data_IF_668553960924
#
_entry.id   IF_668553960924
#
_cell.length_a   1.000
_cell.length_b   1.000
_cell.length_c   1.000
_cell.angle_alpha   90.00
_cell.angle_beta   90.00
_cell.angle_gamma   90.00
#
_symmetry.space_group_name_H-M   'P 1'
#
loop_
_entity.id
_entity.type
_entity.pdbx_description
1 polymer ?
#
# COMPACT_ATOMS: atom_id res chain seq x y z
N UNK A 1 41.79 -56.09 5.17
CA UNK A 1 42.79 -56.17 4.24
C UNK A 1 42.64 -55.07 3.51
N UNK A 2 44.10 -55.11 3.12
CA UNK A 2 44.72 -53.68 2.03
C UNK A 2 44.12 -52.00 3.16
N UNK A 3 45.30 -51.35 4.16
CA UNK A 3 46.36 -50.55 2.82
C UNK A 3 46.02 -48.91 3.04
N UNK A 4 47.30 -48.11 3.97
CA UNK A 4 48.14 -48.31 4.11
C UNK A 4 49.09 -47.17 3.51
N UNK A 5 49.57 -45.89 4.24
CA UNK A 5 50.50 -45.23 4.46
C UNK A 5 50.13 -43.88 3.57
N UNK A 6 50.84 -42.62 3.85
CA UNK A 6 51.91 -42.05 5.74
C UNK A 6 52.46 -40.78 4.87
N UNK A 7 52.33 -39.75 6.10
CA UNK A 7 53.86 -38.93 6.64
C UNK A 7 53.73 -37.47 5.47
N UNK A 8 53.91 -36.53 5.46
CA UNK A 8 55.29 -36.08 5.87
C UNK A 8 54.82 -34.78 6.79
N UNK A 9 55.85 -34.49 7.24
CA UNK A 9 56.23 -33.19 8.40
C UNK A 9 57.35 -32.56 7.81
N UNK A 10 57.69 -31.33 8.34
CA UNK A 10 59.21 -30.48 7.56
C UNK A 10 58.86 -29.57 8.45
N UNK A 11 60.41 -29.37 9.11
CA UNK A 11 61.39 -28.71 9.99
C UNK A 11 61.77 -27.31 8.80
N UNK A 12 61.85 -26.21 9.75
CA UNK A 12 62.99 -25.16 10.37
C UNK A 12 63.29 -24.01 9.23
N UNK A 13 63.54 -23.01 10.28
CA UNK A 13 64.47 -22.02 8.98
C UNK A 13 64.05 -20.56 9.90
N UNK A 14 65.04 -20.38 11.75
CA UNK A 14 65.00 -19.08 11.46
C UNK A 14 66.32 -18.74 11.69
N UNK A 15 66.23 -17.66 10.53
CA UNK A 15 67.75 -16.57 10.31
C UNK A 15 67.60 -15.07 10.41
N UNK A 16 68.07 -14.45 11.60
CA UNK A 16 68.38 -12.96 11.47
C UNK A 16 69.59 -12.45 10.45
N UNK A 17 68.73 -11.19 9.67
CA UNK A 17 69.74 -10.60 8.73
C UNK A 17 69.34 -9.23 8.65
N UNK A 18 69.32 -8.10 9.63
CA UNK A 18 69.45 -7.16 8.70
C UNK A 18 70.00 -6.69 7.70
N UNK A 19 68.87 -5.12 6.96
CA UNK A 19 69.56 -3.80 6.20
C UNK A 19 68.38 -3.33 5.17
N UNK A 20 68.85 -1.88 5.60
CA UNK A 20 67.42 -1.19 4.75
C UNK A 20 68.01 -0.70 3.48
N UNK A 21 66.99 -0.70 2.09
CA UNK A 21 66.85 -0.17 1.19
C UNK A 21 65.51 0.01 0.50
N UNK A 22 64.97 1.08 0.52
CA UNK A 22 63.57 1.89 -0.79
C UNK A 22 63.06 1.00 -1.85
N UNK A 23 62.03 1.34 -1.70
CA UNK A 23 61.18 1.34 -2.97
C UNK A 23 60.66 0.06 -3.84
N UNK A 24 59.12 -0.16 -3.38
CA UNK A 24 57.75 -1.07 -3.85
C UNK A 24 56.36 0.01 -3.57
N UNK A 25 55.84 0.40 -4.72
CA UNK A 25 54.67 0.67 -4.16
C UNK A 25 53.69 -0.53 -3.71
N UNK A 26 52.86 -0.32 -3.06
CA UNK A 26 51.38 -1.06 -3.08
C UNK A 26 50.63 -0.60 -2.44
N UNK A 27 49.79 0.20 -3.79
CA UNK A 27 48.31 0.65 -3.89
C UNK A 27 47.67 -0.48 -2.90
N UNK A 28 47.13 -0.10 -1.67
CA UNK A 28 46.16 -0.82 -0.71
C UNK A 28 45.36 -0.16 -0.89
N UNK A 29 44.30 -0.55 -2.19
CA UNK A 29 42.66 0.34 -2.12
C UNK A 29 42.29 -0.83 -0.99
N UNK A 30 41.87 0.65 -0.25
CA UNK A 30 41.13 0.84 1.27
C UNK A 30 39.25 0.22 0.76
N UNK A 31 38.92 -0.93 0.15
CA UNK A 31 37.66 -1.53 0.26
C UNK A 31 37.09 -1.26 1.78
N UNK A 32 36.20 -0.33 1.62
CA UNK A 32 35.94 -0.50 3.02
C UNK A 32 34.76 -1.70 3.16
N UNK A 33 34.80 -2.56 3.14
CA UNK A 33 33.80 -3.50 3.47
C UNK A 33 33.73 -3.48 5.41
N UNK A 34 32.67 -3.03 5.70
CA UNK A 34 31.84 -2.71 6.63
C UNK A 34 32.03 -4.40 7.02
N UNK A 35 32.29 -4.91 8.46
CA UNK A 35 32.27 -5.90 8.84
C UNK A 35 30.79 -5.75 9.44
N UNK A 36 30.18 -6.29 9.30
CA UNK A 36 28.68 -6.07 10.16
C UNK A 36 28.70 -7.78 11.41
N UNK A 37 29.54 -6.39 12.33
CA UNK A 37 29.56 -7.18 13.98
C UNK A 37 28.36 -8.03 14.10
N UNK A 38 27.58 -8.31 13.88
CA UNK A 38 26.72 -9.58 14.27
C UNK A 38 27.17 -10.16 16.00
N UNK A 39 27.03 -9.48 16.75
CA UNK A 39 26.86 -9.85 18.58
C UNK A 39 26.31 -11.48 18.42
N UNK A 40 26.76 -12.21 17.64
CA UNK A 40 25.52 -13.49 18.44
C UNK A 40 25.74 -13.95 19.35
N UNK A 41 25.00 -13.60 20.92
CA UNK A 41 24.59 -14.70 21.72
C UNK A 41 24.52 -15.29 21.62
N UNK A 42 25.74 -16.08 22.41
CA UNK A 42 25.83 -17.99 22.04
C UNK A 42 24.50 -18.74 22.71
N UNK A 43 23.40 -19.35 21.94
CA UNK A 43 22.34 -19.85 23.01
C UNK A 43 22.64 -20.77 23.67
N UNK A 44 21.51 -20.24 24.89
CA UNK A 44 21.68 -21.38 26.06
C UNK A 44 21.82 -22.70 25.35
N UNK A 45 21.33 -23.53 26.89
CA UNK A 45 20.96 -24.94 26.66
C UNK A 45 19.19 -25.25 26.78
N UNK A 46 19.01 -24.28 27.45
CA UNK A 46 18.02 -24.18 28.20
C UNK A 46 16.79 -23.34 26.51
N UNK A 47 17.61 -22.47 26.05
CA UNK A 47 17.31 -21.85 24.75
C UNK A 47 16.84 -22.85 23.72
N UNK A 48 17.84 -23.53 23.41
CA UNK A 48 17.34 -24.90 22.71
C UNK A 48 16.60 -25.96 22.67
N UNK A 49 16.45 -26.29 23.88
CA UNK A 49 15.18 -26.87 24.45
C UNK A 49 14.23 -26.66 24.20
N UNK A 50 13.82 -25.27 24.43
CA UNK A 50 12.56 -24.19 24.56
C UNK A 50 12.27 -24.33 22.71
N UNK A 51 13.50 -24.35 22.11
CA UNK A 51 13.30 -24.31 20.42
C UNK A 51 12.87 -25.22 19.78
N UNK A 52 12.89 -27.19 20.61
CA UNK A 52 13.57 -27.86 19.95
C UNK A 52 12.79 -28.64 18.99
N UNK A 53 11.21 -28.23 18.98
CA UNK A 53 10.15 -28.03 17.77
C UNK A 53 9.91 -26.90 17.11
N UNK A 54 10.74 -25.58 17.00
CA UNK A 54 10.14 -24.34 16.23
C UNK A 54 9.51 -23.85 17.75
N UNK A 55 9.30 -22.36 17.52
CA UNK A 55 8.60 -21.34 17.61
C UNK A 55 7.35 -21.26 17.27
N UNK A 56 6.12 -20.73 17.86
CA UNK A 56 4.68 -20.33 16.76
C UNK A 56 5.07 -19.54 15.88
N UNK A 57 4.83 -20.04 15.08
CA UNK A 57 4.76 -19.18 13.49
C UNK A 57 3.48 -18.11 13.08
N UNK A 58 3.46 -16.51 13.67
CA UNK A 58 2.28 -16.09 13.26
C UNK A 58 1.64 -15.57 11.61
N UNK A 59 3.03 -15.68 10.72
CA UNK A 59 2.93 -15.14 9.25
C UNK A 59 3.03 -13.52 9.60
N UNK A 60 3.40 -12.75 10.34
CA UNK A 60 3.47 -11.31 10.51
C UNK A 60 4.37 -10.90 9.44
N UNK A 61 4.95 -11.67 8.91
CA UNK A 61 6.34 -11.90 8.09
C UNK A 61 6.37 -10.69 6.90
N UNK A 62 7.09 -9.25 6.48
CA UNK A 62 6.91 -9.36 4.90
C UNK A 62 7.14 -9.70 4.02
N UNK A 63 6.24 -9.25 2.82
CA UNK A 63 5.49 -9.91 1.14
C UNK A 63 6.07 -8.62 1.08
N UNK A 64 6.95 -8.99 -0.52
CA UNK A 64 7.14 -7.71 -1.35
C UNK A 64 6.69 -8.20 -2.69
N UNK A 65 6.01 -7.12 -2.98
CA UNK A 65 5.39 -7.45 -4.99
C UNK A 65 5.76 -6.01 -5.58
N UNK A 66 5.27 -6.09 -6.88
CA UNK A 66 5.95 -5.12 -7.51
C UNK A 66 6.37 -3.81 -7.37
N UNK A 67 4.93 -2.83 -6.61
CA UNK A 67 5.16 -1.88 -6.05
C UNK A 67 4.41 -1.12 -4.97
N UNK A 68 3.88 -2.68 -4.25
CA UNK A 68 3.23 -2.35 -2.92
C UNK A 68 4.20 -3.59 -1.95
N UNK A 69 4.21 -3.54 -0.60
CA UNK A 69 5.00 -4.34 0.31
C UNK A 69 3.92 -4.51 1.50
N UNK A 70 3.68 -5.56 1.99
CA UNK A 70 2.47 -5.93 2.98
C UNK A 70 3.68 -6.64 4.09
N UNK A 71 2.16 -6.47 5.42
CA UNK A 71 2.64 -7.73 6.65
C UNK A 71 1.15 -8.15 6.57
N UNK A 72 1.02 -9.34 6.54
CA UNK A 72 -0.24 -10.07 6.67
C UNK A 72 -0.80 -10.78 8.06
N UNK A 73 -2.18 -10.46 8.62
CA UNK A 73 -3.14 -11.23 9.87
C UNK A 73 -3.51 -12.21 9.67
N UNK A 74 -2.75 -13.11 9.57
CA UNK A 74 -3.76 -14.55 9.10
C UNK A 74 -5.17 -15.35 10.46
N UNK A 75 -4.86 -14.34 11.76
CA UNK A 75 -5.90 -14.66 12.40
C UNK A 75 -7.29 -13.86 11.25
N UNK A 76 -7.00 -12.43 10.75
CA UNK A 76 -8.09 -11.49 10.53
C UNK A 76 -8.57 -11.40 9.27
N UNK A 77 -7.49 -12.21 8.32
CA UNK A 77 -7.54 -12.77 6.88
C UNK A 77 -7.61 -11.52 5.98
N UNK A 78 -6.43 -10.18 6.81
CA UNK A 78 -6.48 -8.82 6.27
C UNK A 78 -5.51 -8.48 6.07
N UNK A 79 -4.78 -7.38 5.24
CA UNK A 79 -3.04 -7.09 5.72
C UNK A 79 -2.96 -6.31 7.07
N UNK A 80 -2.36 -6.46 7.62
CA UNK A 80 -2.02 -5.66 8.99
C UNK A 80 -1.72 -4.00 8.30
N UNK A 81 -0.58 -3.63 7.62
CA UNK A 81 -0.41 -2.57 6.73
C UNK A 81 -0.04 -2.92 5.47
N UNK A 82 -0.32 -1.98 4.79
CA UNK A 82 0.40 -2.40 3.32
C UNK A 82 0.83 -0.66 2.87
N UNK A 83 2.49 -0.92 2.78
CA UNK A 83 2.91 0.03 2.50
C UNK A 83 3.46 0.34 0.49
N UNK A 84 3.28 1.56 -0.17
CA UNK A 84 3.10 1.95 -1.20
C UNK A 84 4.04 2.97 -1.58
N UNK A 85 4.57 3.13 -2.78
CA UNK A 85 5.42 4.38 -2.75
C UNK A 85 4.62 4.29 -4.60
N UNK A 86 4.46 6.50 -4.72
CA UNK A 86 4.04 6.57 -5.70
C UNK A 86 5.32 8.18 -6.02
N UNK A 87 5.31 7.68 -7.44
CA UNK A 87 5.51 8.97 -8.31
C UNK A 87 5.01 9.28 -9.46
N UNK A 88 5.11 10.40 -10.18
CA UNK A 88 4.13 10.67 -11.56
C UNK A 88 4.47 9.79 -12.31
N UNK A 89 5.67 8.96 -12.89
CA UNK A 89 5.97 8.17 -13.78
C UNK A 89 4.93 6.65 -13.61
N UNK A 90 4.68 6.21 -12.43
CA UNK A 90 4.16 5.19 -12.17
C UNK A 90 2.50 5.24 -11.90
N UNK A 91 2.07 6.13 -12.30
CA UNK A 91 0.41 6.86 -12.06
C UNK A 91 0.01 6.59 -14.00
N UNK A 92 1.32 7.09 -14.64
CA UNK A 92 0.91 6.76 -16.08
C UNK A 92 1.09 5.07 -16.63
N UNK A 93 0.29 5.17 -17.69
CA UNK A 93 0.91 3.56 -17.90
C UNK A 93 -0.75 2.69 -18.64
N UNK A 94 -1.00 2.48 -19.39
CA UNK A 94 -1.87 1.62 -19.94
C UNK A 94 -2.59 0.42 -19.00
N UNK A 95 -2.06 0.17 -18.13
CA UNK A 95 -2.34 -0.98 -17.50
C UNK A 95 -4.07 -0.56 -17.18
N UNK A 96 -5.19 -1.83 -17.64
CA UNK A 96 -6.26 -1.81 -17.05
C UNK A 96 -6.83 -2.39 -16.14
N UNK A 97 -7.78 -2.32 -15.15
CA UNK A 97 -8.21 -2.42 -14.08
C UNK A 97 -9.31 -3.78 -14.13
N UNK A 98 -9.62 -3.57 -15.36
CA UNK A 98 -11.00 -4.05 -16.07
C UNK A 98 -10.07 -5.71 -16.32
N UNK A 99 -9.12 -5.95 -16.12
CA UNK A 99 -8.36 -7.00 -16.97
C UNK A 99 -7.84 -7.88 -15.41
N UNK A 100 -7.61 -7.24 -14.57
CA UNK A 100 -7.48 -7.64 -13.27
C UNK A 100 -8.80 -8.38 -12.36
N UNK A 101 -8.58 -9.48 -11.40
CA UNK A 101 -9.45 -10.10 -11.14
C UNK A 101 -9.18 -10.66 -9.99
N UNK A 102 -10.31 -10.02 -8.42
CA UNK A 102 -10.29 -10.37 -7.40
C UNK A 102 -9.20 -12.25 -6.94
N UNK A 103 -8.26 -12.31 -6.85
CA UNK A 103 -8.30 -13.78 -6.36
C UNK A 103 -7.33 -13.61 -5.28
N UNK A 104 -7.51 -14.83 -3.81
CA UNK A 104 -6.54 -15.83 -2.38
C UNK A 104 -5.03 -15.27 -3.79
N UNK A 105 -4.10 -14.79 -2.56
CA UNK A 105 -3.10 -14.57 -2.45
C UNK A 105 -2.16 -15.86 -2.59
N UNK A 106 -1.21 -16.35 -3.79
CA UNK A 106 -0.78 -17.23 -4.02
C UNK A 106 0.16 -18.06 -2.44
N UNK A 107 0.96 -16.40 -2.68
CA UNK A 107 1.96 -16.76 -1.10
C UNK A 107 1.43 -16.61 0.37
N UNK A 108 0.06 -16.81 0.43
CA UNK A 108 -0.62 -16.80 1.53
C UNK A 108 -1.02 -18.38 1.66
N UNK A 109 -0.70 -19.53 2.93
CA UNK A 109 -1.36 -20.61 2.85
C UNK A 109 -2.59 -20.40 3.20
N UNK A 110 -3.44 -22.07 2.42
CA UNK A 110 -4.67 -21.72 2.02
C UNK A 110 -5.31 -21.32 3.25
N UNK A 111 -5.05 -22.52 4.61
CA UNK A 111 -5.70 -21.91 6.00
C UNK A 111 -5.59 -20.72 6.28
N UNK A 112 -5.23 -19.63 5.75
CA UNK A 112 -5.35 -18.11 6.11
C UNK A 112 -5.60 -16.88 5.25
N UNK A 113 -5.62 -17.73 3.77
CA UNK A 113 -6.01 -16.92 3.13
C UNK A 113 -7.98 -16.28 2.86
N UNK A 114 -8.01 -14.83 2.63
CA UNK A 114 -9.74 -15.29 1.93
C UNK A 114 -10.11 -15.64 0.57
N UNK A 115 -11.09 -15.74 0.75
CA UNK A 115 -11.62 -16.20 -0.76
C UNK A 115 -13.13 -14.57 -1.34
N UNK A 116 -13.01 -15.26 -2.73
CA UNK A 116 -14.24 -14.41 -3.23
C UNK A 116 -15.17 -14.51 -2.17
N UNK A 117 -15.80 -15.82 -2.35
CA UNK A 117 -16.77 -16.31 -1.94
C UNK A 117 -17.27 -14.98 -0.16
N UNK A 118 -15.92 -15.25 0.86
CA UNK A 118 -16.10 -14.54 1.98
C UNK A 118 -16.87 -13.13 1.73
N UNK A 119 -16.55 -12.29 0.70
CA UNK A 119 -16.96 -11.02 0.46
C UNK A 119 -18.38 -11.06 -0.70
N UNK A 120 -18.88 -12.10 -0.89
CA UNK A 120 -20.08 -12.14 -2.35
C UNK A 120 -20.67 -12.25 -1.01
N UNK A 121 -21.73 -11.11 -1.07
CA UNK A 121 -23.17 -11.43 -0.31
C UNK A 121 -23.05 -10.42 0.94
N UNK A 122 -22.00 -10.39 1.32
CA UNK A 122 -21.52 -10.19 3.02
C UNK A 122 -22.31 -8.59 3.03
N UNK A 123 -22.56 -8.54 2.18
CA UNK A 123 -22.98 -6.78 2.57
C UNK A 123 -21.43 -5.25 2.50
N UNK A 124 -20.60 -6.27 2.20
CA UNK A 124 -19.16 -5.20 2.26
C UNK A 124 -18.60 -5.59 0.94
N UNK A 125 -17.66 -4.65 0.36
CA UNK A 125 -17.07 -4.34 -0.85
C UNK A 125 -15.50 -5.01 -0.12
N UNK A 126 -15.05 -5.32 -1.23
CA UNK A 126 -13.49 -5.54 -1.79
C UNK A 126 -12.55 -4.21 -1.62
N UNK A 127 -12.48 -3.88 -0.65
CA UNK A 127 -11.54 -2.36 -0.86
C UNK A 127 -9.59 -2.59 -0.87
N UNK A 128 -9.12 -2.11 -1.39
CA UNK A 128 -7.73 -1.97 -1.98
C UNK A 128 -7.25 -1.60 -0.61
N UNK A 129 -5.96 -1.34 -0.55
CA UNK A 129 -5.08 -0.83 0.95
C UNK A 129 -3.72 -0.13 0.02
N UNK A 130 -3.61 -0.54 -1.19
CA UNK A 130 -2.50 -0.22 -2.30
C UNK A 130 -3.71 -0.36 -3.54
N UNK A 131 -3.61 0.83 -3.99
CA UNK A 131 -5.00 0.87 -4.74
C UNK A 131 -4.57 0.94 -6.35
N UNK A 132 -5.19 -0.02 -7.16
CA UNK A 132 -5.36 -0.35 -8.51
C UNK A 132 -4.75 0.81 -9.35
N UNK A 133 -5.14 2.32 -9.17
CA UNK A 133 -5.14 3.49 -9.46
C UNK A 133 -3.65 3.95 -9.64
N UNK A 134 -2.55 3.29 -8.29
CA UNK A 134 -1.71 3.88 -8.33
C UNK A 134 -0.34 2.93 -9.17
N UNK A 135 -0.87 1.88 -9.85
CA UNK A 135 -0.30 0.76 -10.77
C UNK A 135 -0.01 1.25 -12.02
N UNK A 136 -0.74 2.28 -12.58
CA UNK A 136 -1.08 2.41 -14.09
C UNK A 136 0.03 1.82 -15.14
N UNK A 137 1.50 2.06 -14.26
CA UNK A 137 2.52 1.89 -15.50
C UNK A 137 3.04 0.33 -15.72
N UNK A 138 2.45 -0.76 -14.98
CA UNK A 138 2.87 -2.06 -14.64
C UNK A 138 1.12 -2.81 -14.53
N UNK A 139 0.59 -3.70 -15.55
CA UNK A 139 -0.23 -4.65 -15.51
C UNK A 139 -0.05 -5.86 -14.61
N UNK A 140 1.26 -5.97 -15.01
CA UNK A 140 1.77 -6.72 -13.38
C UNK A 140 1.61 -6.12 -12.03
N UNK A 141 2.00 -5.30 -11.44
CA UNK A 141 1.44 -4.43 -10.16
C UNK A 141 0.26 -3.91 -10.38
N UNK A 142 -0.55 -3.98 -11.11
CA UNK A 142 -1.78 -3.82 -10.78
C UNK A 142 -2.38 -4.85 -10.21
N UNK A 143 -2.35 -5.50 -11.22
CA UNK A 143 -3.14 -7.20 -10.86
C UNK A 143 -2.43 -8.02 -9.40
N UNK A 144 -1.57 -7.47 -9.01
CA UNK A 144 -0.73 -7.74 -7.62
C UNK A 144 -1.58 -7.24 -6.47
N UNK A 145 -2.48 -6.13 -6.60
CA UNK A 145 -3.26 -5.49 -5.87
C UNK A 145 -4.71 -6.06 -5.82
N UNK A 146 -4.65 -6.96 -6.49
CA UNK A 146 -6.30 -7.61 -7.10
C UNK A 146 -5.94 -9.07 -5.94
N UNK A 147 -4.73 -9.44 -5.07
CA UNK A 147 -4.90 -9.84 -4.72
C UNK A 147 -5.43 -10.17 -2.81
N UNK A 148 -6.51 -11.21 -2.26
CA UNK A 148 -6.94 -10.57 -1.38
C UNK A 148 -5.91 -10.44 0.18
N UNK A 149 -4.82 -10.65 -0.08
CA UNK A 149 -3.78 -9.78 1.16
C UNK A 149 -3.72 -8.64 1.16
N UNK A 150 -4.24 -7.76 0.21
CA UNK A 150 -3.73 -5.96 0.10
C UNK A 150 -5.27 -5.79 0.24
N UNK A 151 -6.13 -6.70 0.51
CA UNK A 151 -7.71 -6.09 0.90
C UNK A 151 -8.52 -6.38 2.38
N UNK A 152 -9.16 -6.03 2.34
CA UNK A 152 -10.10 -5.61 3.54
C UNK A 152 -11.63 -5.67 3.42
N UNK A 153 -12.33 -6.19 4.45
CA UNK A 153 -14.19 -5.51 3.92
C UNK A 153 -14.18 -4.17 4.39
N UNK A 154 -14.48 -3.23 2.98
CA UNK A 154 -14.75 -1.95 3.42
C UNK A 154 -16.18 -1.63 2.77
N UNK A 155 -16.82 -0.99 3.71
CA UNK A 155 -18.10 0.11 3.67
C UNK A 155 -18.47 0.89 1.99
N UNK A 156 -19.73 0.17 1.07
CA UNK A 156 -19.55 0.43 -0.82
C UNK A 156 -19.44 1.82 -0.57
N UNK A 157 -20.29 2.65 -0.02
CA UNK A 157 -20.16 4.11 0.11
C UNK A 157 -18.44 4.82 0.52
N UNK A 158 -18.00 4.15 1.46
CA UNK A 158 -16.95 5.16 1.94
C UNK A 158 -15.69 4.08 0.62
N UNK A 159 -15.73 3.00 0.26
CA UNK A 159 -14.72 2.96 -0.58
C UNK A 159 -14.93 3.33 -2.03
N UNK A 160 -16.09 3.66 -2.61
CA UNK A 160 -16.30 4.34 -3.54
C UNK A 160 -16.35 6.21 -3.39
N UNK A 161 -16.77 6.32 -2.29
CA UNK A 161 -16.45 7.60 -1.88
C UNK A 161 -15.27 8.49 -1.24
N UNK A 162 -15.35 8.75 -0.28
CA UNK A 162 -13.82 9.57 0.59
C UNK A 162 -12.72 8.95 0.87
N UNK A 163 -12.58 7.34 0.44
CA UNK A 163 -11.55 6.44 0.19
C UNK A 163 -10.99 6.89 -0.77
N UNK A 164 -11.30 6.40 -1.83
CA UNK A 164 -11.00 6.76 -3.37
C UNK A 164 -10.18 8.70 -3.48
N UNK A 165 -11.81 9.49 -2.72
CA UNK A 165 -11.20 11.01 -3.06
C UNK A 165 -9.48 11.48 -1.90
N UNK A 166 -9.26 10.47 -0.81
CA UNK A 166 -8.20 10.70 -0.31
C UNK A 166 -6.71 9.67 -1.37
N UNK A 167 -7.06 8.23 -1.47
CA UNK A 167 -6.38 7.84 -2.65
C UNK A 167 -6.40 9.08 -4.02
N UNK A 168 -7.18 9.18 -4.63
CA UNK A 168 -7.16 10.43 -5.18
C UNK A 168 -5.53 11.66 -4.88
N UNK A 169 -6.22 12.28 -3.78
CA UNK A 169 -5.18 13.23 -2.76
C UNK A 169 -3.60 12.99 -2.98
N UNK A 170 -3.48 11.62 -2.47
CA UNK A 170 -2.42 10.87 -2.19
C UNK A 170 -1.44 11.00 -4.11
N UNK A 171 -2.20 10.63 -4.81
CA UNK A 171 -2.14 10.81 -6.44
C UNK A 171 -1.58 12.07 -6.95
N UNK A 172 -2.65 13.10 -6.69
CA UNK A 172 -2.26 14.49 -6.79
C UNK A 172 -0.82 15.06 -6.33
N UNK A 173 -0.60 14.76 -5.17
CA UNK A 173 0.47 15.15 -4.11
C UNK A 173 1.88 14.66 -4.96
N UNK A 174 1.38 13.42 -6.15
CA UNK A 174 2.99 13.30 -7.09
C UNK A 174 3.22 14.72 -7.85
N UNK A 175 2.18 15.59 -8.20
CA UNK A 175 2.47 16.85 -8.76
C UNK A 175 3.08 17.88 -8.14
N UNK A 176 3.42 17.71 -6.73
CA UNK A 176 4.25 18.86 -6.11
C UNK A 176 5.09 18.17 -5.35
N UNK A 177 5.48 16.77 -5.06
CA UNK A 177 6.11 16.17 -4.49
C UNK A 177 7.09 15.10 -5.50
N UNK A 178 8.18 14.82 -5.31
CA UNK A 178 9.16 14.09 -5.94
C UNK A 178 8.41 12.62 -5.74
N UNK A 179 8.41 12.28 -4.68
CA UNK A 179 8.23 10.91 -3.75
C UNK A 179 7.44 10.86 -3.18
N UNK A 180 6.22 10.51 -3.03
CA UNK A 180 4.60 9.84 -2.15
C UNK A 180 4.61 8.64 -1.72
N UNK A 181 5.42 8.44 -0.14
CA UNK A 181 5.38 7.09 0.63
C UNK A 181 4.03 7.03 1.15
N UNK A 182 2.77 6.19 0.98
CA UNK A 182 1.69 5.92 1.56
C UNK A 182 1.70 3.98 2.46
N UNK A 183 1.29 4.50 3.27
CA UNK A 183 0.62 3.63 4.37
C UNK A 183 -0.48 3.02 4.66
N UNK A 184 -0.76 2.39 4.36
CA UNK A 184 -2.73 1.87 4.67
C UNK A 184 -2.91 0.40 5.27
N UNK A 185 -3.70 0.62 6.38
CA UNK A 185 -4.63 -0.66 6.86
C UNK A 185 -5.86 -0.48 7.46
N UNK A 186 -6.51 -1.23 7.97
CA UNK A 186 -6.82 -1.68 9.15
C UNK A 186 -7.16 -1.33 10.47
N UNK A 187 -7.72 -0.77 11.29
CA UNK A 187 -8.31 -0.93 12.54
C UNK A 187 -9.46 -1.49 12.90
N UNK A 188 -9.25 -1.60 14.04
CA UNK A 188 -10.49 -2.55 15.28
C UNK A 188 -10.36 -1.40 16.31
N UNK A 189 -11.17 -0.22 16.52
CA UNK A 189 -10.91 -0.03 17.83
C UNK A 189 -12.06 0.32 18.47
N UNK A 190 -12.01 0.70 19.94
CA UNK A 190 -12.63 0.56 20.79
C UNK A 190 -14.00 1.43 21.03
N UNK A 191 -15.21 0.89 21.40
CA UNK A 191 -15.90 1.94 21.75
C UNK A 191 -16.88 1.44 23.08
N UNK A 192 -16.56 2.87 23.77
CA UNK A 192 -16.74 3.46 25.29
C UNK A 192 -18.33 2.86 25.56
N UNK A 193 -18.95 1.90 26.45
CA UNK A 193 -20.13 1.63 26.26
C UNK A 193 -20.69 2.53 27.77
N UNK A 194 -22.24 2.46 27.94
CA UNK A 194 -22.66 3.02 28.37
C UNK A 194 -22.01 3.02 29.78
N UNK A 195 -21.53 1.57 30.54
CA UNK A 195 -20.86 1.55 31.55
C UNK A 195 -19.36 1.51 31.95
N UNK A 196 -19.08 2.89 31.26
CA UNK A 196 -17.68 2.98 30.71
C UNK A 196 -16.69 2.29 30.35
N UNK A 197 -17.02 0.88 30.29
CA UNK A 197 -16.03 -0.73 30.10
C UNK A 197 -15.24 0.12 28.52
N UNK A 198 -14.12 -0.51 27.41
CA UNK A 198 -14.06 -0.46 26.34
C UNK A 198 -14.19 -1.68 26.00
N UNK A 199 -14.85 -1.64 24.95
CA UNK A 199 -15.34 -2.78 24.10
C UNK A 199 -15.06 -2.92 22.36
N UNK A 200 -13.74 -4.12 22.18
CA UNK A 200 -13.75 -3.67 20.53
C UNK A 200 -14.93 -4.51 20.34
N UNK A 201 -15.59 -4.61 19.19
CA UNK A 201 -16.63 -5.07 18.37
C UNK A 201 -16.29 -5.09 16.73
N UNK A 202 -16.10 -5.97 16.59
CA UNK A 202 -16.39 -6.15 14.87
C UNK A 202 -17.33 -6.99 14.08
N UNK A 203 -17.61 -7.68 12.57
CA UNK A 203 -18.10 -8.38 12.21
C UNK A 203 -17.08 -9.28 11.47
N UNK A 204 -17.70 -10.76 11.76
CA UNK A 204 -16.70 -11.41 10.88
C UNK A 204 -17.35 -11.73 9.61
N UNK A 205 -16.82 -11.67 8.11
CA UNK A 205 -17.81 -12.61 7.13
C UNK A 205 -17.09 -13.50 6.09
N UNK A 206 -17.98 -14.42 5.89
CA UNK A 206 -18.04 -15.56 4.96
C UNK A 206 -17.27 -16.31 6.14
N UNK A 207 -17.17 -17.72 5.09
CA UNK A 207 -16.35 -19.25 6.39
C UNK A 207 -15.48 -19.16 6.52
N UNK A 208 -13.96 -18.10 5.91
CA UNK A 208 -12.88 -17.83 6.71
C UNK A 208 -12.75 -16.72 7.68
N UNK A 209 -13.77 -16.21 8.35
CA UNK A 209 -13.81 -15.31 9.26
C UNK A 209 -13.21 -13.86 9.36
N UNK A 210 -13.28 -13.91 7.74
CA UNK A 210 -12.30 -12.09 7.32
C UNK A 210 -13.29 -10.92 8.71
N UNK A 211 -12.12 -10.49 8.86
CA UNK A 211 -12.47 -9.39 10.16
C UNK A 211 -12.94 -7.89 9.64
N UNK A 212 -14.15 -7.31 9.83
CA UNK A 212 -14.10 -6.39 9.43
C UNK A 212 -13.82 -5.12 9.88
N UNK A 213 -12.96 -4.42 9.83
CA UNK A 213 -12.17 -3.33 10.19
C UNK A 213 -13.36 -2.09 10.47
N UNK A 214 -13.07 -1.50 11.86
CA UNK A 214 -14.24 0.00 12.06
C UNK A 214 -13.29 1.11 11.54
N UNK A 215 -12.74 0.93 11.36
CA UNK A 215 -12.06 2.38 10.96
C UNK A 215 -10.98 1.65 9.68
N UNK A 216 -9.81 2.73 8.91
CA UNK A 216 -9.18 2.77 8.00
C UNK A 216 -8.14 3.90 8.78
N UNK A 217 -6.73 3.47 8.13
CA UNK A 217 -5.86 4.56 8.44
C UNK A 217 -4.50 4.75 7.07
N UNK A 218 -4.57 6.03 6.51
CA UNK A 218 -3.52 5.84 5.77
C UNK A 218 -2.32 6.79 6.36
N UNK A 219 -1.01 6.67 6.38
CA UNK A 219 0.08 7.59 6.61
C UNK A 219 0.68 7.94 5.17
N UNK A 220 0.74 9.09 5.14
CA UNK A 220 1.58 9.67 3.90
C UNK A 220 2.75 10.56 4.01
N UNK A 221 3.88 9.69 3.61
CA UNK A 221 5.48 11.07 3.53
C UNK A 221 5.63 11.25 2.26
N UNK A 222 5.76 12.36 2.18
CA UNK A 222 6.31 13.27 1.00
C UNK A 222 7.86 13.86 0.95
N UNK A 223 8.53 13.47 0.25
CA UNK A 223 9.66 14.48 -0.36
C UNK A 223 9.60 15.41 -1.18
N UNK A 224 9.95 16.80 -0.95
CA UNK A 224 10.69 17.69 -2.34
C UNK A 224 11.77 17.49 -2.91
N UNK A 225 11.81 17.53 -4.47
CA UNK A 225 12.45 17.45 -5.09
C UNK A 225 13.82 18.26 -5.06
N UNK A 226 13.76 19.29 -4.52
CA UNK A 226 14.98 20.21 -4.68
C UNK A 226 15.21 21.02 -3.34
N UNK A 227 14.81 20.44 -2.25
CA UNK A 227 15.08 20.00 -0.67
C UNK A 227 14.75 19.07 -0.28
N UNK A 228 16.24 17.81 0.05
CA UNK A 228 15.52 16.44 0.08
C UNK A 228 15.40 15.95 1.39
N UNK A 229 16.15 17.33 2.16
CA UNK A 229 15.80 17.23 4.18
C UNK A 229 14.01 17.50 4.42
N UNK A 230 13.27 18.01 3.47
CA UNK A 230 12.38 18.59 4.02
C UNK A 230 11.13 17.59 3.59
N UNK A 231 11.00 16.52 4.56
CA UNK A 231 9.91 15.60 4.74
C UNK A 231 8.65 16.21 5.39
N UNK A 232 7.68 15.97 4.61
CA UNK A 232 6.27 16.22 5.50
C UNK A 232 5.64 14.88 5.64
N UNK A 233 4.91 14.73 6.76
CA UNK A 233 4.39 13.73 7.51
C UNK A 233 2.65 14.33 7.73
N UNK A 234 1.84 13.02 7.56
CA UNK A 234 0.26 13.28 7.56
C UNK A 234 0.10 11.66 7.84
N UNK A 235 -0.83 11.25 9.24
CA UNK A 235 -1.67 10.48 9.63
C UNK A 235 -3.14 10.53 9.59
N UNK A 236 -4.07 9.47 9.20
CA UNK A 236 -5.45 10.28 9.01
C UNK A 236 -5.97 8.49 9.42
N UNK A 237 -6.76 8.74 10.11
CA UNK A 237 -7.81 7.90 10.41
C UNK A 237 -9.37 7.66 10.47
N UNK A 238 -9.73 6.92 9.21
CA UNK A 238 -10.95 7.24 8.64
C UNK A 238 -12.38 5.88 9.32
N UNK A 239 -13.66 6.56 9.49
CA UNK A 239 -14.14 5.19 10.39
C UNK A 239 -14.62 4.39 8.47
N UNK A 240 -15.22 3.30 8.89
CA UNK A 240 -15.20 2.09 7.50
C UNK A 240 -16.84 2.35 7.90
N UNK A 241 -17.35 3.78 7.43
CA UNK A 241 -18.70 4.04 7.05
C UNK A 241 -18.80 4.92 5.99
N UNK A 242 -20.27 5.61 5.49
CA UNK A 242 -20.15 6.43 4.68
C UNK A 242 -20.10 7.96 5.58
N UNK A 243 -18.99 8.36 4.57
CA UNK A 243 -18.56 9.98 5.21
C UNK A 243 -18.72 10.83 3.70
N UNK A 244 -19.12 12.08 4.35
CA UNK A 244 -19.54 12.71 2.75
C UNK A 244 -19.25 14.08 2.76
N UNK A 245 -19.28 14.58 1.74
CA UNK A 245 -18.16 16.15 1.14
C UNK A 245 -18.27 16.91 2.32
N UNK A 246 -19.41 17.33 3.40
CA UNK A 246 -19.29 18.42 4.21
C UNK A 246 -17.93 17.91 5.32
N UNK A 247 -17.24 16.79 5.21
CA UNK A 247 -16.32 16.12 6.43
C UNK A 247 -14.85 16.92 5.23
N UNK A 248 -14.04 17.91 6.02
CA UNK A 248 -12.78 17.76 5.28
C UNK A 248 -11.47 16.30 5.71
N UNK A 249 -10.39 16.23 5.38
CA UNK A 249 -9.40 15.38 5.69
C UNK A 249 -8.93 15.59 7.06
N UNK A 250 -9.06 16.94 7.20
CA UNK A 250 -8.20 17.41 8.53
C UNK A 250 -8.69 17.18 9.83
N UNK A 251 -10.19 16.61 9.87
CA UNK A 251 -10.88 16.11 10.77
C UNK A 251 -10.75 14.79 11.22
N UNK A 252 -10.23 13.94 10.46
CA UNK A 252 -9.45 12.92 10.33
C UNK A 252 -7.89 12.91 10.59
N UNK A 253 -7.39 14.15 10.71
CA UNK A 253 -5.64 13.85 11.17
C UNK A 253 -5.33 13.62 12.31
N UNK A 254 -4.75 12.54 12.95
CA UNK A 254 -4.22 12.33 14.12
C UNK A 254 -3.00 12.38 14.16
N UNK A 255 -1.98 12.59 15.85
CA UNK A 255 -0.59 12.42 15.16
C UNK A 255 -0.11 10.95 15.49
N UNK A 256 1.14 10.72 14.66
CA UNK A 256 1.72 9.39 14.01
C UNK A 256 1.73 9.13 15.60
N UNK A 257 2.03 9.09 16.61
CA UNK A 257 2.29 8.39 17.85
C UNK A 257 0.70 8.19 18.47
N UNK A 258 -0.22 8.84 18.16
CA UNK A 258 -1.29 7.79 18.13
C UNK A 258 -1.72 6.88 17.47
N UNK A 259 -1.74 7.01 16.14
CA UNK A 259 -1.61 6.32 14.94
C UNK A 259 -1.15 4.78 15.60
N UNK A 260 0.30 5.03 16.08
CA UNK A 260 1.18 4.40 16.50
C UNK A 260 0.27 3.16 17.47
N UNK A 261 0.36 3.77 18.74
CA UNK A 261 -1.10 3.48 19.47
C UNK A 261 -2.02 2.81 19.41
N UNK A 262 -2.61 2.97 18.38
CA UNK A 262 -3.80 2.45 18.20
C UNK A 262 -3.88 1.35 17.39
N UNK A 263 -2.51 1.09 16.62
CA UNK A 263 -2.23 0.24 15.37
C UNK A 263 -1.38 -1.03 15.88
N UNK A 264 -0.40 -0.77 16.91
CA UNK A 264 0.63 -1.19 17.60
C UNK A 264 1.76 -1.75 17.10
N UNK A 265 1.88 -0.79 15.24
CA UNK A 265 2.88 -0.78 14.84
C UNK A 265 3.44 1.19 14.76
N UNK A 266 5.26 0.49 14.41
CA UNK A 266 5.65 1.80 13.75
C UNK A 266 6.25 2.40 12.39
N UNK A 267 5.62 3.22 12.48
CA UNK A 267 6.13 4.01 10.85
C UNK A 267 7.16 4.31 10.31
N UNK A 268 7.99 4.33 9.36
CA UNK A 268 9.05 5.06 9.02
C UNK A 268 10.03 4.71 10.08
N UNK A 269 10.52 3.84 10.58
CA UNK A 269 11.38 3.62 11.92
C UNK A 269 12.65 3.71 11.54
N UNK A 270 13.29 3.75 10.41
CA UNK A 270 14.43 4.46 9.67
C UNK A 270 14.31 6.24 9.90
N UNK A 271 13.53 6.91 9.87
CA UNK A 271 13.14 8.15 9.79
C UNK A 271 13.94 8.87 10.79
N UNK A 272 15.10 9.83 10.99
CA UNK A 272 15.78 10.32 12.14
C UNK A 272 14.86 11.33 12.94
N UNK A 273 14.79 10.35 13.88
CA UNK A 273 13.91 11.18 14.74
C UNK A 273 14.65 13.14 15.23
N UNK A 274 15.78 13.12 14.84
CA UNK A 274 16.16 14.71 14.74
C UNK A 274 16.25 15.35 13.83
N UNK A 275 15.49 15.05 12.83
CA UNK A 275 15.34 15.47 11.59
C UNK A 275 13.90 16.01 11.54
N UNK A 276 13.63 17.53 11.42
CA UNK A 276 12.11 18.23 11.35
C UNK A 276 11.37 17.40 10.48
N UNK A 277 10.60 16.63 11.01
CA UNK A 277 9.07 16.20 9.86
C UNK A 277 8.25 17.47 10.28
N UNK A 278 7.79 17.84 9.25
CA UNK A 278 6.76 18.95 8.65
C UNK A 278 5.36 18.28 8.71
N UNK A 279 4.39 18.95 9.39
CA UNK A 279 2.88 18.40 9.03
C UNK A 279 2.52 18.64 7.90
N UNK A 280 1.60 17.50 6.74
CA UNK A 280 1.55 17.24 4.93
C UNK A 280 0.23 18.67 5.20
N UNK A 281 -0.37 18.88 6.40
CA UNK A 281 -1.28 19.49 6.06
C UNK A 281 -1.44 21.18 6.66
N UNK A 282 0.30 21.28 7.05
CA UNK A 282 0.71 23.00 7.53
C UNK A 282 1.30 23.00 5.25
N UNK A 283 1.98 22.00 5.24
CA UNK A 283 2.74 22.40 3.63
C UNK A 283 1.79 22.16 2.70
N UNK A 284 0.93 21.25 2.80
CA UNK A 284 0.27 21.57 1.49
C UNK A 284 -1.37 21.51 2.25
N UNK A 285 -2.19 21.56 1.05
CA UNK A 285 -3.77 21.96 1.53
C UNK A 285 -4.49 20.53 2.33
N UNK A 286 -4.34 19.50 2.16
CA UNK A 286 -5.09 18.39 2.50
C UNK A 286 -6.69 18.47 2.25
N UNK A 287 -6.67 19.00 1.08
CA UNK A 287 -8.03 19.23 0.45
C UNK A 287 -8.63 17.88 -0.40
N UNK A 288 -9.31 17.60 -0.11
CA UNK A 288 -10.09 16.38 -1.02
C UNK A 288 -10.53 17.09 -2.12
N UNK A 289 -10.54 16.54 -3.35
CA UNK A 289 -11.47 16.74 -4.66
C UNK A 289 -12.99 16.94 -4.07
N UNK A 290 -13.65 18.40 -4.30
CA UNK A 290 -15.18 18.64 -4.17
C UNK A 290 -16.07 17.90 -4.26
N UNK A 291 -17.13 17.91 -4.27
CA UNK A 291 -18.55 17.43 -5.09
C UNK A 291 -18.59 17.81 -6.30
N UNK A 292 -18.10 18.52 -6.99
CA UNK A 292 -18.45 18.95 -8.75
C UNK A 292 -17.35 18.12 -9.27
N UNK A 293 -16.60 18.27 -8.63
CA UNK A 293 -15.36 17.79 -9.60
C UNK A 293 -14.55 16.37 -9.41
N UNK A 294 -15.42 16.33 -8.48
CA UNK A 294 -15.51 14.50 -8.28
C UNK A 294 -17.03 13.80 -8.62
N UNK A 295 -17.83 14.54 -8.71
CA UNK A 295 -18.78 14.13 -9.93
C UNK A 295 -18.86 14.32 -11.14
N UNK A 296 -17.82 14.96 -11.70
CA UNK A 296 -17.11 15.28 -13.14
C UNK A 296 -16.31 14.19 -13.50
N UNK A 297 -15.27 13.41 -12.28
CA UNK A 297 -14.76 12.65 -12.95
C UNK A 297 -15.51 11.22 -12.64
N UNK A 298 -15.98 10.90 -11.70
CA UNK A 298 -16.98 9.72 -12.13
C UNK A 298 -17.56 9.27 -12.93
N UNK A 299 -18.14 10.37 -13.79
CA UNK A 299 -19.09 10.62 -14.50
C UNK A 299 -18.46 10.67 -16.17
N UNK A 300 -17.40 10.24 -16.45
CA UNK A 300 -16.35 10.92 -17.65
C UNK A 300 -15.79 9.48 -17.91
N UNK A 301 -15.93 8.68 -16.14
CA UNK A 301 -15.23 6.86 -16.18
C UNK A 301 -16.39 6.41 -16.71
N UNK A 302 -17.84 7.01 -16.27
CA UNK A 302 -19.45 6.12 -16.32
C UNK A 302 -18.87 6.56 -18.29
N UNK A 303 -19.00 7.51 -18.65
CA UNK A 303 -19.03 7.67 -20.22
C UNK A 303 -18.02 6.74 -21.23
N UNK A 304 -16.77 6.73 -20.73
CA UNK A 304 -15.72 6.11 -20.88
C UNK A 304 -16.80 4.32 -21.07
N UNK A 305 -17.01 4.02 -20.38
CA UNK A 305 -17.79 2.63 -19.86
C UNK A 305 -18.62 2.47 -20.77
N UNK A 306 -19.56 3.02 -21.41
CA UNK A 306 -21.04 3.03 -21.78
C UNK A 306 -21.41 2.31 -23.19
N UNK A 307 -22.08 1.51 -23.21
CA UNK A 307 -22.42 0.78 -24.42
C UNK A 307 -23.80 1.24 -25.24
N UNK A 308 -23.86 2.20 -25.32
CA UNK A 308 -25.60 2.59 -25.78
C UNK A 308 -25.76 3.66 -25.41
N UNK A 309 -26.30 4.66 -26.65
CA UNK A 309 -26.58 6.06 -26.65
C UNK A 309 -27.50 6.42 -25.65
N UNK A 310 -28.35 5.86 -25.20
CA UNK A 310 -29.46 5.78 -24.30
C UNK A 310 -28.99 6.05 -22.61
N UNK A 311 -27.92 4.89 -22.46
CA UNK A 311 -27.47 4.94 -21.17
C UNK A 311 -25.95 6.32 -21.10
N UNK A 312 -25.71 6.90 -22.55
CA UNK A 312 -24.70 8.26 -22.29
C UNK A 312 -25.76 9.19 -21.98
N UNK A 313 -26.98 9.40 -22.64
CA UNK A 313 -27.64 10.54 -22.28
C UNK A 313 -28.01 10.43 -20.56
N UNK A 314 -28.50 9.36 -20.27
CA UNK A 314 -29.16 9.44 -18.80
C UNK A 314 -27.73 10.12 -17.88
N UNK A 315 -26.24 9.40 -18.46
CA UNK A 315 -25.43 9.96 -17.79
C UNK A 315 -25.53 11.62 -17.47
N UNK A 316 -25.56 12.19 -18.84
CA UNK A 316 -25.42 13.51 -19.09
C UNK A 316 -26.99 14.44 -18.40
N UNK A 317 -28.28 13.47 -18.36
CA UNK A 317 -28.93 13.80 -17.62
C UNK A 317 -29.29 13.93 -16.05
N UNK A 318 -28.11 13.14 -15.36
CA UNK A 318 -27.77 12.94 -13.83
C UNK A 318 -27.10 14.53 -13.72
N UNK A 319 -26.05 14.32 -14.47
CA UNK A 319 -25.33 15.76 -14.01
C UNK A 319 -25.90 16.94 -14.59
N UNK A 320 -26.80 17.40 -15.11
CA UNK A 320 -27.95 18.60 -15.84
C UNK A 320 -28.64 18.66 -13.93
N UNK A 321 -29.15 17.71 -13.60
CA UNK A 321 -29.82 17.25 -12.76
C UNK A 321 -29.50 18.08 -11.41
N UNK A 322 -27.98 17.23 -11.02
CA UNK A 322 -27.15 17.91 -9.76
C UNK A 322 -26.60 19.00 -10.23
N UNK A 323 -27.20 20.11 -11.44
CA UNK A 323 -26.68 21.14 -11.56
C UNK A 323 -25.56 21.43 -11.89
N UNK A 324 -24.79 20.40 -12.29
CA UNK A 324 -23.00 20.52 -13.02
C UNK A 324 -23.15 21.01 -14.45
N UNK A 325 -22.64 21.67 -14.86
CA UNK A 325 -21.92 22.09 -16.09
C UNK A 325 -21.05 21.09 -16.63
N UNK A 326 -20.73 20.53 -17.56
CA UNK A 326 -19.91 19.86 -17.92
C UNK A 326 -18.56 20.31 -18.31
N UNK A 327 -17.03 19.76 -18.13
CA UNK A 327 -15.92 20.64 -17.91
C UNK A 327 -15.37 19.82 -19.70
N UNK A 328 -14.28 20.80 -20.28
CA UNK A 328 -13.79 20.40 -21.08
C UNK A 328 -13.67 18.99 -21.78
N UNK A 329 -12.86 18.60 -20.51
CA UNK A 329 -12.30 17.10 -20.55
C UNK A 329 -13.75 15.82 -20.81
N UNK A 330 -14.77 16.64 -19.98
CA UNK A 330 -15.89 15.59 -20.21
C UNK A 330 -17.00 16.04 -21.49
N UNK A 331 -16.79 17.17 -21.82
CA UNK A 331 -17.46 16.89 -22.99
C UNK A 331 -16.42 16.42 -24.08
N UNK A 332 -15.13 16.27 -24.44
CA UNK A 332 -14.46 15.69 -25.60
C UNK A 332 -14.99 14.58 -25.15
N UNK A 333 -15.15 13.49 -23.92
CA UNK A 333 -14.85 12.62 -23.82
C UNK A 333 -16.53 11.62 -24.21
N UNK A 334 -17.57 12.35 -23.99
CA UNK A 334 -18.82 12.06 -24.24
C UNK A 334 -18.84 12.32 -25.76
N UNK A 335 -18.50 13.14 -26.85
CA UNK A 335 -18.06 13.38 -28.15
C UNK A 335 -17.49 12.73 -28.91
N UNK A 336 -16.39 12.09 -28.02
CA UNK A 336 -15.57 10.60 -28.54
C UNK A 336 -16.42 9.76 -28.15
N UNK A 337 -16.86 9.13 -27.24
CA UNK A 337 -18.14 8.20 -26.61
C UNK A 337 -19.50 7.98 -27.63
N UNK A 338 -19.75 9.33 -28.56
CA UNK A 338 -21.27 9.69 -29.26
C UNK A 338 -20.67 8.78 -30.26
N UNK A 339 -19.58 9.04 -31.08
CA UNK A 339 -19.21 8.80 -32.36
C UNK A 339 -19.31 7.34 -32.00
N UNK A 340 -18.11 6.85 -31.23
CA UNK A 340 -18.23 5.48 -31.18
C UNK A 340 -19.41 4.59 -31.47
N UNK A 341 -20.45 5.18 -30.78
CA UNK A 341 -21.58 4.17 -30.37
C UNK A 341 -22.31 4.52 -31.54
N UNK A 342 -22.34 5.40 -32.27
CA UNK A 342 -23.45 6.04 -33.63
C UNK A 342 -22.40 4.90 -34.70
N UNK A 343 -21.20 4.35 -34.93
CA UNK A 343 -20.52 3.94 -35.31
C UNK A 343 -21.00 2.17 -35.56
N UNK A 344 -20.85 1.86 -33.68
CA UNK A 344 -21.16 0.57 -33.86
C UNK A 344 -22.56 0.44 -33.88
N UNK A 345 -23.48 1.05 -34.00
CA UNK A 345 -25.09 1.41 -34.18
C UNK A 345 -25.55 1.42 -36.05
N UNK A 346 -24.71 1.85 -36.66
CA UNK A 346 -24.44 1.61 -38.13
C UNK A 346 -23.84 0.65 -38.87
N UNK A 347 -25.34 -0.12 -39.19
CA UNK A 347 -25.53 -1.43 -40.15
C UNK A 347 -24.23 -1.81 -40.77
N UNK A 348 -23.14 -2.48 -40.65
CA UNK A 348 -21.50 -2.76 -41.46
C UNK A 348 -22.62 -3.35 -42.80
N UNK A 349 -22.51 -2.16 -43.63
CA UNK A 349 -22.66 -2.45 -45.58
C UNK A 349 -21.43 -3.56 -45.93
N UNK A 350 -21.70 -4.85 -45.77
CA UNK A 350 -21.13 -6.07 -45.96
C UNK A 350 -20.09 -5.88 -47.34
#
# INVERSE_FOLDING_TARGET
MASGFKFVRFFGGFVCGATVSTGACVVAVKLYLHPEESTQKKESSTQRLIKLYGLPVDGGDTRYYTNHILSYDQSRRTPRWVAEHLSEEKLLGKADRKHCKFKPDPDIPELFTAHNEDYLGSGWSRGHMAPAGDNKFSEQSMAETFYLSNVVPQNYKNNAGFWNRLEMYCRELTERFRDVWVISGPLTLPQTSEDKKKIVSYQLIGKDDVAVPTHLYKVILVRKEHSPDVLALGAFVVPNAPIGFDHQLKEFQVSLTELERMSGLTFFPQLDKSQSVKNLCLLDSCELIDFKRFTLYVSGRKVRGVKSLAKLEKIMAELKEAGIAPDEYLTKVHFEKTQELLEKESPQVK
#
